data_IF_854052771001
#
_entry.id   IF_854052771001
#
_cell.length_a   1.000
_cell.length_b   1.000
_cell.length_c   1.000
_cell.angle_alpha   90.00
_cell.angle_beta   90.00
_cell.angle_gamma   90.00
#
_symmetry.space_group_name_H-M   'P 1'
#
loop_
_entity.id
_entity.type
_entity.pdbx_description
1 polymer ?
#
# COMPACT_ATOMS: atom_id res chain seq x y z
N UNK A 1 -3.81 15.13 3.35
CA UNK A 1 -3.11 13.92 4.36
C UNK A 1 -2.30 12.82 3.95
N UNK A 2 -2.44 12.52 2.96
CA UNK A 2 -1.49 11.36 2.24
C UNK A 2 -0.13 11.91 2.01
N UNK A 3 0.06 13.24 1.76
CA UNK A 3 1.32 14.12 1.56
C UNK A 3 1.98 14.16 3.24
N UNK A 4 1.62 14.49 4.03
CA UNK A 4 1.89 14.16 5.58
C UNK A 4 2.41 12.95 5.90
N UNK A 5 1.39 11.82 5.71
CA UNK A 5 1.99 10.14 5.96
C UNK A 5 3.25 9.66 4.63
N UNK A 6 3.61 10.35 3.54
CA UNK A 6 4.29 9.93 2.68
C UNK A 6 5.64 10.47 3.72
N UNK A 7 5.74 12.22 3.95
CA UNK A 7 7.09 12.36 4.49
C UNK A 7 7.38 12.05 5.88
N UNK A 8 6.62 11.61 6.88
CA UNK A 8 6.75 10.83 8.53
C UNK A 8 6.97 9.60 7.65
N UNK A 9 6.70 8.71 6.70
CA UNK A 9 7.64 7.31 6.02
C UNK A 9 9.18 7.82 5.36
N UNK A 10 9.05 8.70 4.83
CA UNK A 10 10.07 9.12 4.49
C UNK A 10 11.33 9.34 5.43
N UNK A 11 10.95 10.73 6.54
CA UNK A 11 11.75 10.41 7.74
C UNK A 11 12.30 8.64 8.39
N UNK A 12 11.29 7.84 8.43
CA UNK A 12 11.79 6.66 9.13
C UNK A 12 12.43 6.02 7.91
N UNK A 13 12.33 5.13 6.97
CA UNK A 13 12.20 4.78 5.74
C UNK A 13 13.83 4.73 4.93
N UNK A 14 13.32 6.29 4.89
CA UNK A 14 14.36 6.76 3.76
C UNK A 14 13.97 7.12 2.44
N UNK A 15 14.42 8.16 1.99
CA UNK A 15 14.01 8.07 0.08
C UNK A 15 14.43 7.09 -0.50
N UNK A 16 13.17 7.23 -1.15
CA UNK A 16 13.38 5.52 -2.51
C UNK A 16 12.43 4.40 -2.17
N UNK A 17 12.08 4.59 -0.56
CA UNK A 17 11.61 3.40 0.02
C UNK A 17 10.14 4.09 0.23
N UNK A 18 9.63 5.08 0.12
CA UNK A 18 8.35 5.53 0.21
C UNK A 18 7.85 6.04 -1.37
N UNK A 19 6.63 5.30 -1.84
CA UNK A 19 6.24 5.90 -3.23
C UNK A 19 4.98 6.70 -3.16
N UNK A 20 4.07 7.36 -3.95
CA UNK A 20 2.90 7.52 -3.91
C UNK A 20 2.32 7.21 -5.56
N UNK A 21 1.33 6.66 -5.32
CA UNK A 21 0.12 6.48 -6.59
C UNK A 21 -0.37 5.21 -6.41
N UNK A 22 -1.49 5.17 -7.01
CA UNK A 22 -2.47 4.49 -7.39
C UNK A 22 -2.53 3.52 -6.95
N UNK A 23 -2.92 2.97 -6.14
CA UNK A 23 -3.28 1.04 -5.43
C UNK A 23 -4.55 0.64 -5.76
N UNK A 24 -4.31 -0.44 -6.51
CA UNK A 24 -5.87 -1.49 -7.10
C UNK A 24 -6.32 -2.37 -6.10
N UNK A 25 -7.91 -2.10 -5.72
CA UNK A 25 -8.33 -3.31 -4.44
C UNK A 25 -9.37 -4.36 -5.21
N UNK A 26 -9.18 -5.48 -5.34
CA UNK A 26 -9.67 -6.54 -5.65
C UNK A 26 -10.08 -7.95 -4.59
N UNK A 27 -10.94 -8.65 -5.52
CA UNK A 27 -11.03 -9.80 -3.96
C UNK A 27 -10.11 -11.33 -4.39
N UNK A 28 -9.24 -10.63 -5.56
CA UNK A 28 -7.86 -11.94 -6.03
C UNK A 28 -6.60 -11.31 -5.42
N UNK A 29 -5.98 -12.01 -4.52
CA UNK A 29 -4.89 -12.37 -4.48
C UNK A 29 -4.13 -12.47 -5.67
N UNK A 30 -3.08 -11.03 -5.71
CA UNK A 30 -2.51 -10.99 -6.70
C UNK A 30 -0.76 -11.44 -6.71
N UNK A 31 -0.72 -12.80 -7.47
CA UNK A 31 0.88 -13.44 -7.38
C UNK A 31 1.58 -13.56 -8.85
N UNK A 32 0.67 -13.33 -9.91
CA UNK A 32 1.25 -13.86 -10.94
C UNK A 32 1.66 -12.49 -12.18
N UNK A 33 2.77 -12.33 -12.76
CA UNK A 33 3.05 -11.11 -13.46
C UNK A 33 2.49 -11.20 -14.31
N UNK A 34 1.24 -11.92 -14.93
CA UNK A 34 0.24 -11.32 -16.06
C UNK A 34 -0.59 -10.66 -15.33
N UNK A 35 -0.80 -10.79 -13.84
CA UNK A 35 -2.42 -10.16 -13.51
C UNK A 35 -1.56 -8.64 -12.79
N UNK A 36 -0.08 -8.65 -12.63
CA UNK A 36 0.56 -7.55 -12.25
C UNK A 36 0.79 -6.47 -13.99
N UNK A 37 0.98 -6.92 -14.85
CA UNK A 37 1.20 -6.09 -15.61
C UNK A 37 -0.18 -5.84 -16.56
N UNK A 38 -1.27 -6.32 -16.36
CA UNK A 38 -2.39 -6.23 -17.05
C UNK A 38 -2.80 -4.77 -15.92
N UNK A 39 -2.72 -4.79 -14.71
CA UNK A 39 -3.07 -4.05 -13.60
C UNK A 39 -2.67 -2.65 -13.82
N UNK A 40 -0.81 -2.75 -13.86
CA UNK A 40 0.14 -1.93 -14.99
C UNK A 40 -0.49 -0.99 -16.11
N UNK A 41 -0.83 -1.80 -16.91
CA UNK A 41 -1.15 -1.34 -18.15
C UNK A 41 -2.33 -0.52 -18.37
N UNK A 42 -3.58 -1.21 -17.95
CA UNK A 42 -4.82 -0.51 -17.88
C UNK A 42 -4.95 0.55 -16.59
N UNK A 43 -4.69 0.89 -15.50
CA UNK A 43 -4.36 1.71 -14.38
C UNK A 43 -3.64 2.46 -13.82
N UNK A 44 -2.47 2.11 -14.36
CA UNK A 44 -1.11 2.72 -13.80
C UNK A 44 -0.73 2.43 -12.08
N UNK A 45 -1.50 1.23 -12.24
CA UNK A 45 -1.43 0.82 -10.34
C UNK A 45 -0.06 0.21 -10.25
N UNK A 46 0.64 1.07 -8.78
CA UNK A 46 1.49 0.54 -8.34
C UNK A 46 1.88 -0.23 -7.30
N UNK A 47 0.91 -0.32 -6.76
CA UNK A 47 0.09 -1.83 -5.64
C UNK A 47 -0.85 -2.17 -5.89
N UNK A 48 -1.18 -3.36 -5.44
CA UNK A 48 -2.70 -4.23 -5.35
C UNK A 48 -2.52 -4.73 -3.86
N UNK A 49 -4.12 -4.65 -3.81
CA UNK A 49 -4.35 -5.28 -2.47
C UNK A 49 -5.43 -5.42 -2.22
N UNK A 50 -6.33 -5.47 -1.49
CA UNK A 50 -7.53 -6.53 -1.00
C UNK A 50 -9.13 -5.70 -0.55
N UNK A 51 -8.29 -4.31 0.44
CA UNK A 51 -9.77 -3.81 1.62
C UNK A 51 -9.65 -2.63 1.27
N UNK A 52 -8.70 -1.73 0.77
CA UNK A 52 -8.64 -0.14 0.49
C UNK A 52 -9.81 0.09 -0.52
N UNK A 53 -10.52 -0.21 -1.19
CA UNK A 53 -11.59 -0.05 -1.97
C UNK A 53 -12.71 -0.22 -1.38
N UNK A 54 -12.71 -0.84 -0.21
CA UNK A 54 -14.14 -1.02 0.35
C UNK A 54 -14.20 0.61 1.56
N UNK A 55 -12.81 0.41 2.34
CA UNK A 55 -12.39 2.11 3.36
C UNK A 55 -12.79 3.35 2.49
N UNK A 56 -11.94 3.25 1.28
CA UNK A 56 -12.49 4.33 0.53
C UNK A 56 -14.11 4.63 -0.09
N UNK A 57 -14.72 3.84 -0.29
CA UNK A 57 -16.04 3.88 -0.79
C UNK A 57 -16.90 4.31 0.43
N UNK A 58 -16.43 3.78 1.62
CA UNK A 58 -17.37 4.47 2.85
C UNK A 58 -16.81 5.25 3.37
N UNK A 59 -15.86 5.94 3.41
CA UNK A 59 -15.11 7.26 3.95
C UNK A 59 -15.87 8.20 2.79
N UNK A 60 -15.98 8.04 1.50
CA UNK A 60 -16.14 8.91 0.18
C UNK A 60 -17.80 9.07 0.79
N UNK A 61 -18.78 7.92 0.77
CA UNK A 61 -20.38 7.82 1.12
C UNK A 61 -20.33 8.69 2.67
N UNK A 62 -19.48 8.82 3.20
CA UNK A 62 -19.48 9.52 4.49
C UNK A 62 -19.20 10.85 4.44
N UNK A 63 -18.09 11.23 3.69
CA UNK A 63 -17.45 12.39 3.69
C UNK A 63 -16.51 12.82 4.49
N UNK A 64 -15.88 11.35 4.76
CA UNK A 64 -14.84 11.50 5.55
C UNK A 64 -13.32 11.76 4.59
N UNK A 65 -12.38 12.62 4.65
CA UNK A 65 -11.43 12.70 4.04
C UNK A 65 -10.37 11.03 4.77
N UNK A 66 -9.66 10.43 3.59
CA UNK A 66 -8.87 9.39 4.00
C UNK A 66 -7.93 8.56 2.98
N UNK A 67 -6.51 8.16 3.33
CA UNK A 67 -5.65 7.70 2.56
C UNK A 67 -5.06 6.68 2.88
N UNK A 68 -4.92 5.71 1.59
CA UNK A 68 -4.27 4.22 1.94
C UNK A 68 -2.94 3.91 1.93
N UNK A 69 -2.31 3.43 3.06
CA UNK A 69 -0.81 3.30 3.08
C UNK A 69 -0.58 1.86 2.93
N UNK A 70 0.13 1.41 2.11
CA UNK A 70 0.47 -0.20 2.30
C UNK A 70 1.99 -0.28 2.13
N UNK A 71 2.53 -1.22 3.10
CA UNK A 71 3.96 -1.78 3.10
C UNK A 71 3.97 -3.03 2.16
N UNK A 72 4.85 -2.81 1.10
CA UNK A 72 4.63 -3.91 -0.33
C UNK A 72 5.80 -5.39 0.92
N UNK A 73 4.94 -6.53 0.81
CA UNK A 73 4.90 -7.21 0.76
C UNK A 73 5.54 -8.55 0.34
N UNK A 74 5.39 -8.48 -1.01
CA UNK A 74 6.06 -9.29 -2.13
C UNK A 74 5.63 -8.28 -3.33
N UNK A 75 6.34 -9.22 -4.66
CA UNK A 75 6.35 -7.78 -5.78
C UNK A 75 5.47 -8.84 -6.73
N UNK A 76 4.79 -9.89 -6.78
CA UNK A 76 3.61 -10.07 -7.57
C UNK A 76 4.52 -11.14 -8.87
N UNK A 77 5.10 -11.44 -8.38
CA UNK A 77 5.94 -11.99 -9.62
C UNK A 77 6.20 -13.23 -9.77
N UNK A 78 4.76 -13.94 -9.34
CA UNK A 78 5.15 -15.68 -8.80
C UNK A 78 5.49 -16.43 -7.40
N UNK A 79 6.43 -15.43 -6.84
CA UNK A 79 6.64 -16.01 -5.53
C UNK A 79 5.92 -14.94 -4.36
N UNK A 80 4.79 -14.67 -4.51
CA UNK A 80 4.07 -13.67 -3.67
C UNK A 80 3.61 -14.42 -2.48
N UNK A 81 3.26 -15.80 -2.29
CA UNK A 81 3.11 -16.87 -0.85
C UNK A 81 4.40 -16.89 -0.44
N UNK A 82 5.36 -17.30 -0.97
CA UNK A 82 6.71 -17.14 -0.31
C UNK A 82 7.40 -16.35 0.40
N UNK A 83 7.46 -15.06 -0.37
CA UNK A 83 7.60 -13.63 0.04
C UNK A 83 6.66 -12.95 1.31
N UNK A 84 5.28 -13.53 0.95
CA UNK A 84 4.37 -12.78 2.11
C UNK A 84 4.69 -13.16 3.65
N UNK A 85 4.67 -14.60 3.81
CA UNK A 85 5.37 -15.31 4.45
C UNK A 85 6.88 -14.63 5.48
N UNK A 86 7.76 -14.38 4.88
CA UNK A 86 8.92 -14.03 4.87
C UNK A 86 9.08 -12.60 5.41
N UNK A 87 8.31 -11.73 4.32
CA UNK A 87 8.55 -10.41 5.05
C UNK A 87 7.27 -9.88 5.51
N UNK A 88 5.88 -9.99 5.85
CA UNK A 88 5.06 -9.58 6.21
C UNK A 88 5.39 -9.32 7.84
N UNK A 89 6.18 -9.50 8.44
CA UNK A 89 6.37 -8.64 10.05
C UNK A 89 7.43 -7.42 9.73
N UNK A 90 7.99 -7.50 8.59
CA UNK A 90 8.90 -6.62 8.48
C UNK A 90 7.82 -5.62 7.65
N UNK A 91 6.61 -5.62 7.10
CA UNK A 91 6.13 -4.95 6.80
C UNK A 91 5.01 -4.56 7.50
N UNK A 92 4.35 -5.30 8.55
CA UNK A 92 3.91 -4.98 9.63
C UNK A 92 4.80 -3.79 10.34
N UNK A 93 6.11 -4.00 10.93
CA UNK A 93 6.56 -3.34 12.05
C UNK A 93 6.86 -1.45 10.88
N UNK A 94 7.15 -2.08 10.02
CA UNK A 94 7.44 -0.77 9.08
C UNK A 94 6.26 0.26 9.19
N UNK A 95 5.01 -0.26 9.13
CA UNK A 95 3.33 0.56 8.60
C UNK A 95 3.36 0.55 9.91
N UNK A 96 3.68 -0.05 10.78
CA UNK A 96 3.38 0.98 12.33
C UNK A 96 3.62 2.08 12.68
N UNK A 97 5.34 1.50 12.23
CA UNK A 97 6.15 2.62 12.48
C UNK A 97 6.22 4.47 11.47
N UNK A 98 5.71 3.92 10.35
CA UNK A 98 5.26 5.19 9.81
C UNK A 98 4.37 5.50 10.42
N UNK A 99 3.11 4.72 10.17
CA UNK A 99 1.95 5.76 10.94
C UNK A 99 1.72 6.32 12.40
N UNK A 100 2.69 5.83 13.29
CA UNK A 100 2.88 6.55 14.77
C UNK A 100 3.81 7.93 14.37
N UNK A 101 4.59 7.59 13.15
CA UNK A 101 5.39 9.06 13.02
C UNK A 101 4.22 10.31 12.38
N UNK A 102 3.60 9.54 11.32
CA UNK A 102 2.29 10.57 10.68
C UNK A 102 1.55 10.77 11.75
N UNK A 103 0.86 10.52 12.49
CA UNK A 103 0.22 10.96 13.47
C UNK A 103 0.62 11.84 14.50
N UNK A 104 1.75 11.78 14.74
CA UNK A 104 2.69 12.79 15.67
C UNK A 104 3.11 14.02 15.11
N UNK A 105 2.92 14.15 13.54
CA UNK A 105 2.98 15.52 12.97
C UNK A 105 1.46 16.13 12.51
N UNK A 106 0.57 15.41 12.69
CA UNK A 106 -0.98 16.03 12.54
C UNK A 106 -1.33 16.89 14.00
#
# INVERSE_FOLDING_TARGET
LSGCFAAAAQAILGEGHVHRGLIATGDQFISGAEHKSALYSEFRAMAAEMEGGAIAQVAAMDGVPFAVIRSISDLADGTAADSFDTFEKHAADASAAALRQALRAL
#
